data_IF_561314090137
#
_entry.id   IF_561314090137
#
_cell.length_a   1.000
_cell.length_b   1.000
_cell.length_c   1.000
_cell.angle_alpha   90.00
_cell.angle_beta   90.00
_cell.angle_gamma   90.00
#
_symmetry.space_group_name_H-M   'P 1'
#
loop_
_entity.id
_entity.type
_entity.pdbx_description
1 polymer ?
#
# COMPACT_ATOMS: atom_id res chain seq x y z
N UNK A 1 -18.06 -9.37 9.73
CA UNK A 1 -18.96 -8.21 10.24
C UNK A 1 -20.42 -8.54 9.64
N UNK A 2 -21.21 -9.09 10.69
CA UNK A 2 -22.90 -8.76 10.07
C UNK A 2 -23.00 -7.44 9.96
N UNK A 3 -24.46 -7.61 9.39
CA UNK A 3 -25.00 -5.58 9.30
C UNK A 3 -25.95 -6.03 8.34
N UNK A 4 -26.37 -4.69 7.85
CA UNK A 4 -27.40 -4.50 6.63
C UNK A 4 -26.67 -3.26 6.06
N UNK A 5 -27.52 -3.23 4.46
CA UNK A 5 -27.22 -1.85 3.80
C UNK A 5 -28.37 -0.72 4.33
N UNK A 6 -27.65 0.34 4.77
CA UNK A 6 -28.04 1.69 5.18
C UNK A 6 -28.11 2.74 3.74
N UNK A 7 -28.81 3.95 3.97
CA UNK A 7 -29.17 5.01 2.71
C UNK A 7 -29.45 6.08 3.71
N UNK A 8 -28.38 6.96 3.78
CA UNK A 8 -28.06 8.78 4.24
C UNK A 8 -28.04 9.50 3.73
N UNK A 9 -27.36 10.55 4.48
CA UNK A 9 -26.51 11.69 3.66
C UNK A 9 -25.01 11.47 4.74
N UNK A 10 -24.34 12.02 3.03
CA UNK A 10 -22.87 12.28 3.62
C UNK A 10 -22.51 13.53 3.58
N UNK A 11 -22.15 14.44 4.43
CA UNK A 11 -21.69 15.73 3.87
C UNK A 11 -20.13 15.87 3.08
N UNK A 12 -19.75 16.33 2.13
CA UNK A 12 -18.29 15.96 2.19
C UNK A 12 -18.20 17.76 1.55
N UNK A 13 -17.05 18.38 1.76
CA UNK A 13 -16.27 19.89 1.53
C UNK A 13 -17.82 21.04 1.57
N UNK A 14 -18.67 20.61 2.44
CA UNK A 14 -19.71 21.48 2.36
C UNK A 14 -20.92 20.98 1.41
N UNK A 15 -20.83 20.05 0.50
CA UNK A 15 -22.23 19.54 -0.52
C UNK A 15 -22.40 18.15 0.08
N UNK A 16 -23.47 18.13 -0.26
CA UNK A 16 -24.68 17.20 0.70
C UNK A 16 -24.70 16.16 -0.68
N UNK A 17 -24.38 15.07 -0.38
CA UNK A 17 -24.70 13.52 -1.25
C UNK A 17 -25.92 13.26 -0.54
N UNK A 18 -26.85 12.95 -0.92
CA UNK A 18 -27.94 12.46 -1.05
C UNK A 18 -28.28 10.60 -1.09
N UNK A 19 -28.99 10.24 -0.19
CA UNK A 19 -29.49 8.43 -0.64
C UNK A 19 -27.62 8.01 -0.91
N UNK A 20 -27.16 7.84 0.13
CA UNK A 20 -25.44 7.52 0.00
C UNK A 20 -25.55 6.10 0.46
N UNK A 21 -25.64 4.85 -0.05
CA UNK A 21 -25.63 3.68 0.23
C UNK A 21 -24.13 3.49 1.33
N UNK A 22 -24.43 2.64 2.21
CA UNK A 22 -23.45 2.50 2.85
C UNK A 22 -23.47 1.11 4.20
N UNK A 23 -22.50 0.30 4.61
CA UNK A 23 -22.90 -0.35 5.75
C UNK A 23 -23.52 -0.19 7.20
N UNK A 24 -24.11 -0.73 7.55
CA UNK A 24 -24.14 -0.69 8.85
C UNK A 24 -24.04 -1.91 9.79
N UNK A 25 -22.78 -2.04 10.59
CA UNK A 25 -22.37 -3.14 11.21
C UNK A 25 -22.68 -3.24 12.35
N UNK A 26 -23.62 -4.74 12.73
CA UNK A 26 -24.07 -4.99 14.18
C UNK A 26 -23.07 -5.22 15.34
N UNK A 27 -21.83 -6.32 14.29
CA UNK A 27 -20.82 -6.68 15.19
C UNK A 27 -19.85 -6.91 14.26
N UNK A 28 -18.36 -5.94 14.65
CA UNK A 28 -17.13 -6.09 14.39
C UNK A 28 -16.46 -7.06 15.22
N UNK A 29 -15.52 -7.33 13.99
CA UNK A 29 -14.52 -8.49 14.44
C UNK A 29 -13.18 -7.66 14.18
N UNK A 30 -11.92 -8.01 14.93
CA UNK A 30 -10.55 -7.33 14.49
C UNK A 30 -10.21 -5.69 14.02
N UNK A 31 -11.64 -5.06 14.36
CA UNK A 31 -11.91 -3.46 13.84
C UNK A 31 -10.71 -2.62 15.61
N UNK A 32 -9.88 -2.71 15.56
CA UNK A 32 -9.49 -1.98 16.68
C UNK A 32 -8.90 -0.63 16.06
N UNK A 33 -9.69 0.14 16.96
CA UNK A 33 -10.45 1.74 16.38
C UNK A 33 -10.30 2.32 17.88
N UNK A 34 -9.64 1.70 19.23
CA UNK A 34 -10.05 2.68 20.53
C UNK A 34 -11.56 3.17 20.66
N UNK A 35 -12.30 2.67 20.28
CA UNK A 35 -13.64 3.81 20.54
C UNK A 35 -13.73 4.95 19.61
N UNK A 36 -12.71 5.28 19.01
CA UNK A 36 -12.53 7.02 18.40
C UNK A 36 -13.39 7.25 16.96
N UNK A 37 -13.34 5.63 16.24
CA UNK A 37 -13.88 5.65 15.13
C UNK A 37 -15.39 4.92 14.96
N UNK A 38 -16.04 5.35 14.64
CA UNK A 38 -17.29 4.58 13.75
C UNK A 38 -17.75 4.16 13.00
N UNK A 39 -16.48 3.84 12.27
CA UNK A 39 -16.78 3.09 11.06
C UNK A 39 -15.05 3.36 9.80
N UNK A 40 -15.39 2.24 8.80
CA UNK A 40 -14.61 2.70 8.03
C UNK A 40 -15.44 3.15 6.68
N UNK A 41 -14.34 4.16 5.25
CA UNK A 41 -14.89 4.49 4.34
C UNK A 41 -14.05 3.74 3.43
N UNK A 42 -14.44 3.11 2.40
CA UNK A 42 -13.77 2.18 1.50
C UNK A 42 -13.22 3.10 0.51
N UNK A 43 -12.34 3.28 -0.11
CA UNK A 43 -11.56 4.21 -1.00
C UNK A 43 -12.11 3.78 -2.51
N UNK A 44 -12.79 2.22 -2.35
CA UNK A 44 -13.46 1.61 -3.58
C UNK A 44 -14.94 1.78 -3.69
N UNK A 45 -15.84 2.11 -2.68
CA UNK A 45 -17.18 2.50 -2.31
C UNK A 45 -17.54 3.22 -3.46
N UNK A 46 -16.47 3.69 -3.94
CA UNK A 46 -16.78 5.41 -4.74
C UNK A 46 -17.70 5.15 -5.39
N UNK A 47 -18.97 4.23 -5.83
CA UNK A 47 -19.97 4.07 -6.32
C UNK A 47 -20.66 5.51 -6.63
N UNK A 48 -21.32 5.54 -8.04
CA UNK A 48 -21.43 6.73 -8.88
C UNK A 48 -20.90 7.65 -9.28
N UNK A 49 -20.44 6.64 -10.27
CA UNK A 49 -19.71 7.12 -11.62
C UNK A 49 -18.35 8.11 -11.19
N UNK A 50 -17.71 7.98 -10.17
CA UNK A 50 -16.53 8.67 -9.72
C UNK A 50 -15.34 7.11 -10.03
N UNK A 51 -14.75 7.49 -10.60
CA UNK A 51 -14.03 6.51 -11.22
C UNK A 51 -12.76 6.74 -10.81
N UNK A 52 -12.27 7.80 -9.77
CA UNK A 52 -10.89 7.75 -9.68
C UNK A 52 -11.01 8.71 -7.87
N UNK A 53 -10.13 9.02 -7.36
CA UNK A 53 -10.07 9.75 -6.17
C UNK A 53 -8.20 9.77 -5.91
N UNK A 54 -8.10 10.46 -5.08
CA UNK A 54 -6.71 10.90 -4.15
C UNK A 54 -6.54 11.69 -3.12
N UNK A 55 -5.14 10.74 -2.60
CA UNK A 55 -4.85 11.40 -1.09
C UNK A 55 -3.79 11.58 -0.87
N UNK A 56 -3.92 12.18 0.38
CA UNK A 56 -2.48 12.66 1.38
C UNK A 56 -2.43 12.71 2.22
N UNK A 57 -2.09 11.34 2.82
CA UNK A 57 -1.94 11.23 3.96
C UNK A 57 -0.57 11.74 4.70
N UNK A 58 -0.92 11.94 6.51
CA UNK A 58 0.46 12.37 6.97
C UNK A 58 0.87 11.71 8.44
N UNK A 59 1.79 11.49 8.81
CA UNK A 59 1.98 10.85 9.93
C UNK A 59 1.80 11.93 11.25
N UNK A 60 0.47 11.27 11.99
CA UNK A 60 0.47 11.85 13.21
C UNK A 60 1.67 12.58 14.37
N UNK A 61 2.63 12.04 14.21
CA UNK A 61 3.66 12.44 15.31
C UNK A 61 4.45 13.85 15.41
N UNK A 62 4.46 14.77 14.20
CA UNK A 62 4.55 16.05 14.38
C UNK A 62 3.87 16.81 14.15
N UNK A 63 4.40 18.31 13.72
CA UNK A 63 3.34 19.45 13.82
C UNK A 63 1.99 19.34 13.77
N UNK A 64 1.19 20.07 14.50
CA UNK A 64 0.12 19.75 15.31
C UNK A 64 -0.70 20.23 14.16
N UNK A 65 -0.58 21.29 13.09
CA UNK A 65 -0.91 21.86 12.15
C UNK A 65 -0.66 21.25 10.73
N UNK A 66 -0.45 20.25 10.31
CA UNK A 66 -1.32 19.52 8.79
C UNK A 66 -2.18 19.35 8.75
N UNK A 67 -3.09 19.32 7.69
CA UNK A 67 -3.94 18.25 7.33
C UNK A 67 -3.73 17.85 6.32
N UNK A 68 -4.01 16.23 6.26
CA UNK A 68 -4.20 15.65 4.88
C UNK A 68 -5.25 15.71 3.65
N UNK A 69 -5.75 15.16 2.59
CA UNK A 69 -6.70 14.92 2.10
C UNK A 69 -6.96 13.52 1.67
N UNK A 70 -8.18 13.61 0.88
CA UNK A 70 -8.68 12.63 0.62
C UNK A 70 -10.32 13.31 -0.65
N UNK A 71 -9.70 13.50 -1.55
CA UNK A 71 -10.83 13.91 -2.80
C UNK A 71 -10.86 12.69 -3.76
N UNK A 72 -12.47 13.06 -4.27
CA UNK A 72 -12.90 12.01 -5.47
C UNK A 72 -13.27 12.68 -7.20
N UNK A 73 -13.46 11.84 -7.77
CA UNK A 73 -13.60 11.83 -9.08
C UNK A 73 -13.27 13.38 -10.14
N UNK A 74 -14.04 14.65 -9.81
CA UNK A 74 -13.73 15.67 -10.41
C UNK A 74 -12.82 16.44 -9.44
N UNK A 75 -12.89 16.29 -8.61
CA UNK A 75 -12.15 17.19 -7.72
C UNK A 75 -10.17 16.72 -7.49
N UNK A 76 -10.54 15.39 -8.12
CA UNK A 76 -8.84 14.78 -8.24
C UNK A 76 -7.80 15.86 -9.57
N UNK A 77 -7.08 16.55 -9.22
CA UNK A 77 -6.45 17.19 -10.28
C UNK A 77 -5.89 16.85 -11.19
N UNK A 78 -5.94 16.94 -13.07
CA UNK A 78 -4.80 16.01 -13.83
C UNK A 78 -3.55 17.11 -13.43
N UNK A 79 -2.43 16.48 -13.08
CA UNK A 79 -1.07 16.91 -13.29
C UNK A 79 -0.17 16.09 -14.13
N UNK A 80 0.02 16.43 -15.40
CA UNK A 80 0.87 15.87 -15.86
C UNK A 80 2.29 15.28 -16.20
N UNK A 81 2.90 16.11 -14.78
CA UNK A 81 3.86 15.68 -14.05
C UNK A 81 4.26 14.16 -12.98
N UNK A 82 2.60 13.82 -12.68
CA UNK A 82 2.50 12.93 -12.36
C UNK A 82 3.33 11.62 -12.38
N UNK A 83 3.74 10.45 -12.02
CA UNK A 83 4.39 9.27 -12.56
C UNK A 83 3.28 8.44 -11.86
N UNK A 84 3.18 7.55 -13.05
CA UNK A 84 1.75 7.20 -12.74
C UNK A 84 2.04 5.17 -13.25
N UNK A 85 1.38 4.53 -12.38
CA UNK A 85 1.67 3.07 -13.20
C UNK A 85 0.00 2.17 -13.45
N UNK A 86 0.06 1.68 -14.21
CA UNK A 86 -1.90 1.29 -14.46
C UNK A 86 -1.54 0.10 -12.94
N UNK A 87 -2.88 0.55 -13.00
CA UNK A 87 -4.01 -0.74 -11.88
C UNK A 87 -4.14 -1.50 -12.83
N UNK A 88 -3.60 -2.91 -12.73
CA UNK A 88 -3.83 -4.30 -12.94
C UNK A 88 -5.59 -4.76 -12.26
N UNK A 89 -6.41 -5.31 -13.64
CA UNK A 89 -7.83 -5.43 -12.97
C UNK A 89 -7.75 -6.47 -12.29
N UNK A 90 -8.65 -7.03 -11.92
CA UNK A 90 -9.03 -8.08 -11.11
C UNK A 90 -9.07 -9.51 -11.64
N UNK A 91 -8.59 -10.65 -11.41
CA UNK A 91 -7.79 -11.60 -11.28
C UNK A 91 -9.68 -12.66 -12.14
N UNK A 92 -10.16 -12.50 -11.27
CA UNK A 92 -11.69 -13.22 -11.64
C UNK A 92 -12.79 -12.36 -10.33
N UNK A 93 -13.89 -12.75 -10.16
CA UNK A 93 -15.22 -11.88 -10.16
C UNK A 93 -15.35 -12.10 -8.39
N UNK A 94 -14.32 -13.10 -7.63
CA UNK A 94 -14.49 -13.29 -6.36
C UNK A 94 -13.07 -12.32 -5.57
N UNK A 95 -11.90 -12.15 -6.68
CA UNK A 95 -10.84 -10.79 -6.17
C UNK A 95 -11.53 -9.57 -5.55
N UNK A 96 -11.73 -9.45 -4.13
CA UNK A 96 -11.72 -8.60 -3.09
C UNK A 96 -11.44 -7.01 -3.91
N UNK A 97 -11.89 -6.54 -4.37
CA UNK A 97 -11.35 -5.14 -4.56
C UNK A 97 -10.26 -4.09 -4.03
N UNK A 98 -9.05 -4.25 -4.92
CA UNK A 98 -7.50 -3.97 -4.21
C UNK A 98 -7.41 -3.46 -5.55
N UNK A 99 -6.22 -2.20 -4.88
CA UNK A 99 -5.41 -1.28 -6.17
C UNK A 99 -4.02 -1.63 -6.36
N UNK A 100 -4.19 -3.24 -7.02
CA UNK A 100 -3.14 -3.99 -7.76
C UNK A 100 -1.98 -3.25 -8.57
N UNK A 101 -0.96 -3.59 -9.04
CA UNK A 101 -0.09 -3.08 -9.47
C UNK A 101 1.10 -3.70 -9.56
N UNK A 102 2.32 -3.74 -10.94
CA UNK A 102 2.81 -4.52 -11.14
C UNK A 102 4.32 -4.41 -10.87
N UNK A 103 4.47 -4.68 -9.46
CA UNK A 103 5.84 -4.61 -8.80
C UNK A 103 7.16 -5.41 -9.59
N UNK A 104 8.16 -4.55 -10.11
CA UNK A 104 9.04 -5.58 -10.95
C UNK A 104 10.51 -5.83 -10.60
N UNK A 105 10.71 -4.64 -9.06
CA UNK A 105 12.00 -4.67 -8.62
C UNK A 105 11.87 -3.61 -7.52
N UNK A 106 13.05 -3.71 -6.55
CA UNK A 106 13.45 -2.85 -5.87
C UNK A 106 15.03 -2.08 -5.90
N UNK A 107 15.19 -0.74 -5.46
CA UNK A 107 16.14 -0.12 -5.46
C UNK A 107 16.61 0.37 -4.11
N UNK A 108 17.94 0.40 -3.85
CA UNK A 108 18.26 1.13 -2.49
C UNK A 108 19.46 2.15 -3.33
N UNK A 109 18.77 3.50 -3.09
CA UNK A 109 19.48 4.56 -3.23
C UNK A 109 19.97 4.36 -5.24
N UNK A 110 20.56 4.62 -5.75
CA UNK A 110 20.90 4.36 -6.89
C UNK A 110 21.00 2.36 -7.59
N UNK A 111 21.34 1.57 -6.58
CA UNK A 111 21.41 0.21 -7.23
C UNK A 111 20.58 -0.49 -6.66
N UNK A 112 20.63 -0.91 -8.06
CA UNK A 112 19.26 -2.40 -8.22
C UNK A 112 19.55 -3.50 -7.58
N UNK A 113 18.35 -4.17 -6.50
CA UNK A 113 18.61 -4.86 -6.02
C UNK A 113 18.55 -6.77 -7.04
N UNK A 114 19.48 -7.00 -7.27
CA UNK A 114 19.57 -8.45 -7.87
C UNK A 114 18.85 -9.77 -7.88
N UNK A 115 18.66 -10.16 -6.27
CA UNK A 115 18.02 -10.68 -5.69
C UNK A 115 16.32 -10.60 -5.71
N UNK A 116 16.36 -9.15 -6.04
CA UNK A 116 14.74 -9.47 -6.14
C UNK A 116 14.24 -9.32 -7.54
N UNK A 117 13.61 -10.07 -7.97
CA UNK A 117 13.02 -11.22 -8.98
C UNK A 117 11.25 -10.64 -9.27
N UNK A 118 10.68 -10.22 -9.94
CA UNK A 118 9.37 -10.24 -10.86
C UNK A 118 8.58 -11.04 -10.13
N UNK A 119 9.12 -12.44 -10.01
CA UNK A 119 7.80 -13.62 -9.99
C UNK A 119 7.68 -14.08 -8.89
N UNK A 120 8.84 -12.94 -7.84
CA UNK A 120 8.23 -12.85 -5.97
C UNK A 120 6.61 -12.84 -6.23
N UNK A 121 6.35 -11.23 -7.05
CA UNK A 121 5.54 -10.53 -6.89
C UNK A 121 4.38 -11.08 -8.24
N UNK A 122 4.39 -12.00 -8.52
CA UNK A 122 3.57 -12.68 -9.51
C UNK A 122 2.03 -12.87 -8.86
N UNK A 123 1.15 -12.28 -9.57
CA UNK A 123 0.06 -12.62 -8.78
C UNK A 123 -0.82 -13.96 -9.52
N UNK A 124 -1.09 -14.73 -8.67
CA UNK A 124 -1.52 -16.54 -8.73
C UNK A 124 -3.07 -16.72 -9.18
N UNK A 125 -3.54 -16.85 -10.36
CA UNK A 125 -4.84 -16.67 -10.67
C UNK A 125 -5.63 -18.14 -10.14
N UNK A 126 -4.71 -18.83 -9.35
CA UNK A 126 -5.47 -20.24 -8.90
C UNK A 126 -6.29 -20.11 -7.04
N UNK A 127 -5.68 -19.53 -6.54
CA UNK A 127 -5.60 -18.95 -5.22
C UNK A 127 -5.60 -17.31 -4.79
N UNK A 128 -5.74 -16.66 -5.79
CA UNK A 128 -5.95 -14.95 -5.28
C UNK A 128 -4.76 -14.44 -4.78
N UNK A 129 -3.74 -15.46 -4.66
CA UNK A 129 -1.62 -14.68 -3.84
C UNK A 129 -1.44 -13.42 -4.73
N UNK A 130 -0.41 -13.31 -4.01
CA UNK A 130 0.45 -12.38 -4.49
C UNK A 130 -0.04 -10.86 -5.02
N UNK A 131 0.98 -10.61 -6.07
CA UNK A 131 0.89 -9.26 -6.41
C UNK A 131 1.14 -8.18 -4.94
N UNK A 132 1.19 -6.94 -5.70
CA UNK A 132 1.91 -5.46 -4.79
C UNK A 132 0.15 -4.85 -4.81
N UNK A 133 -0.33 -4.88 -3.53
CA UNK A 133 -1.35 -4.21 -3.12
C UNK A 133 -1.50 -2.89 -2.76
N UNK A 134 -2.05 -1.55 -2.70
CA UNK A 134 -1.66 -0.07 -2.20
C UNK A 134 -2.71 -0.66 -1.04
N UNK A 135 -2.43 -0.73 -0.10
CA UNK A 135 -3.54 -0.85 0.88
C UNK A 135 -3.30 0.61 2.09
N UNK A 136 -4.61 1.39 2.02
CA UNK A 136 -4.50 2.67 2.93
C UNK A 136 -4.55 2.51 4.28
N UNK A 137 -5.33 1.24 4.88
CA UNK A 137 -5.53 1.06 6.25
C UNK A 137 -4.42 0.29 6.88
N UNK A 138 -3.53 -0.24 6.05
CA UNK A 138 -1.87 -1.04 6.99
C UNK A 138 -1.07 -0.11 7.29
N UNK A 139 -0.64 0.46 8.37
CA UNK A 139 0.35 1.45 8.71
C UNK A 139 1.96 0.93 8.22
N UNK A 140 2.44 -0.05 7.99
CA UNK A 140 3.48 -0.69 6.98
C UNK A 140 3.40 -1.24 6.09
N UNK A 141 4.33 -1.51 5.32
CA UNK A 141 4.37 -2.15 3.84
C UNK A 141 4.64 -3.37 4.34
N UNK A 142 3.76 -4.56 4.32
CA UNK A 142 4.35 -5.65 3.90
C UNK A 142 4.80 -6.54 2.34
N UNK A 143 6.00 -7.59 2.38
CA UNK A 143 6.54 -7.99 1.48
C UNK A 143 6.70 -9.56 1.82
N UNK A 144 6.67 -9.97 0.17
CA UNK A 144 6.82 -11.17 0.67
C UNK A 144 8.24 -11.77 1.08
N UNK A 145 8.36 -12.75 1.83
CA UNK A 145 9.85 -13.06 2.85
C UNK A 145 10.71 -13.03 1.90
N UNK A 146 10.83 -13.57 1.01
CA UNK A 146 12.10 -13.76 -0.27
C UNK A 146 12.55 -12.35 -0.92
N UNK A 147 11.49 -11.22 -0.90
CA UNK A 147 11.66 -10.29 -1.36
C UNK A 147 12.23 -9.67 -0.01
N UNK A 148 12.21 -9.51 1.10
CA UNK A 148 11.84 -8.81 2.20
C UNK A 148 13.30 -9.58 3.08
N UNK A 149 13.88 -10.19 3.01
CA UNK A 149 15.46 -10.76 3.56
C UNK A 149 15.77 -9.76 2.40
N UNK A 150 15.89 -10.11 1.07
CA UNK A 150 17.00 -9.35 0.08
C UNK A 150 16.67 -7.95 0.67
N UNK A 151 15.55 -7.14 0.92
CA UNK A 151 15.89 -5.61 1.02
C UNK A 151 16.29 -5.39 2.72
N UNK A 152 15.84 -6.72 3.46
CA UNK A 152 16.25 -6.64 4.41
C UNK A 152 18.06 -6.44 4.62
N UNK A 153 18.97 -7.84 4.48
CA UNK A 153 19.99 -7.72 4.01
C UNK A 153 20.87 -6.11 3.39
N UNK A 154 20.29 -5.71 1.98
CA UNK A 154 20.85 -4.74 1.40
C UNK A 154 20.98 -3.45 2.28
N UNK A 155 19.77 -3.18 2.88
CA UNK A 155 19.63 -1.88 3.82
C UNK A 155 20.36 -2.24 5.20
N UNK A 156 20.56 -3.74 6.30
CA UNK A 156 21.34 -3.53 7.12
C UNK A 156 23.24 -3.17 6.59
N UNK A 157 23.43 -3.81 5.52
CA UNK A 157 24.49 -3.78 4.87
C UNK A 157 24.74 -2.39 4.72
N UNK A 158 24.10 -1.61 4.17
CA UNK A 158 24.10 0.02 4.28
C UNK A 158 24.39 0.37 5.18
N UNK A 159 23.53 0.47 6.10
CA UNK A 159 23.17 0.92 7.38
C UNK A 159 24.94 0.39 8.16
N UNK A 160 25.43 -0.62 8.07
CA UNK A 160 26.64 -0.99 8.87
C UNK A 160 27.64 -0.42 8.44
N UNK A 161 27.54 -0.37 6.79
CA UNK A 161 28.82 0.61 6.53
C UNK A 161 28.88 2.19 6.51
N UNK A 162 28.32 2.50 7.13
CA UNK A 162 27.55 4.09 8.04
C UNK A 162 28.38 4.13 9.40
N UNK A 163 28.40 2.61 10.06
CA UNK A 163 28.71 2.59 11.77
C UNK A 163 27.32 2.86 12.18
N UNK A 164 26.29 1.82 11.87
CA UNK A 164 25.22 1.68 12.82
C UNK A 164 25.35 0.32 13.10
N UNK A 165 24.48 0.75 14.42
CA UNK A 165 24.33 -0.50 15.36
C UNK A 165 23.28 -1.77 15.37
N UNK A 166 23.34 -3.13 15.23
CA UNK A 166 22.22 -3.30 15.39
C UNK A 166 21.65 -3.87 16.38
N UNK A 167 20.35 -3.90 16.96
CA UNK A 167 19.64 -3.68 18.31
C UNK A 167 18.60 -4.50 18.06
N UNK A 168 18.47 -5.49 18.74
CA UNK A 168 17.51 -6.66 19.02
C UNK A 168 16.05 -6.04 19.93
N UNK A 169 15.27 -5.62 19.68
CA UNK A 169 14.32 -5.58 20.66
C UNK A 169 12.79 -6.68 20.22
N UNK A 170 12.37 -7.38 21.26
CA UNK A 170 11.45 -8.41 21.36
C UNK A 170 10.15 -7.74 20.99
N UNK A 171 9.56 -8.53 19.96
CA UNK A 171 8.21 -8.28 19.52
C UNK A 171 8.37 -7.06 18.40
N UNK A 172 9.58 -6.50 18.12
CA UNK A 172 9.71 -5.52 17.05
C UNK A 172 10.25 -6.00 15.51
N UNK A 173 10.13 -5.22 14.51
CA UNK A 173 10.24 -5.68 12.92
C UNK A 173 11.59 -6.27 13.03
N UNK A 174 11.88 -6.75 12.15
CA UNK A 174 13.41 -7.96 11.56
C UNK A 174 14.33 -7.29 11.53
N UNK A 175 14.54 -5.90 11.48
CA UNK A 175 15.85 -4.91 11.34
C UNK A 175 15.17 -3.62 12.08
N UNK A 176 15.91 -4.15 13.28
CA UNK A 176 16.22 -2.31 14.60
C UNK A 176 17.72 -2.21 14.32
N UNK A 177 18.13 -0.77 14.29
CA UNK A 177 19.42 -0.23 14.30
C UNK A 177 19.02 1.12 15.38
N UNK A 178 20.47 1.56 16.14
CA UNK A 178 20.75 2.41 16.86
C UNK A 178 20.35 4.21 15.96
N UNK A 179 19.20 4.19 16.17
CA UNK A 179 19.30 5.41 15.22
C UNK A 179 20.17 6.94 15.91
N UNK A 180 20.60 7.93 14.89
CA UNK A 180 21.39 8.92 15.55
C UNK A 180 21.21 9.67 14.19
N UNK A 181 21.21 11.06 14.02
CA UNK A 181 21.43 12.04 13.16
C UNK A 181 22.25 11.67 12.09
N UNK A 182 23.50 11.13 12.08
CA UNK A 182 24.62 10.96 11.38
C UNK A 182 24.06 9.72 10.41
N UNK A 183 23.35 8.46 11.36
CA UNK A 183 22.84 7.61 10.58
C UNK A 183 21.63 8.05 9.59
N UNK A 184 20.62 8.66 10.07
CA UNK A 184 19.43 8.83 9.53
C UNK A 184 19.60 9.77 8.33
N UNK A 185 20.37 10.36 8.27
CA UNK A 185 20.86 11.37 7.71
C UNK A 185 21.36 10.48 6.30
N UNK A 186 22.11 9.56 6.11
CA UNK A 186 22.80 8.83 5.20
C UNK A 186 21.73 7.83 4.99
N UNK A 187 20.42 7.56 5.19
CA UNK A 187 19.83 6.26 5.01
C UNK A 187 19.27 6.98 3.07
N UNK A 188 19.59 5.58 2.43
CA UNK A 188 19.60 5.73 1.00
C UNK A 188 17.63 5.51 1.27
N UNK A 189 17.40 5.91 0.01
CA UNK A 189 15.87 5.78 -0.52
C UNK A 189 15.86 4.25 -0.59
N UNK A 190 14.40 3.63 -0.57
CA UNK A 190 13.89 2.54 -1.34
C UNK A 190 13.04 2.65 -2.26
N UNK A 191 13.46 2.51 -3.18
CA UNK A 191 12.22 2.70 -4.43
C UNK A 191 11.86 1.52 -5.12
N UNK A 192 10.60 1.46 -5.09
CA UNK A 192 9.80 0.76 -6.17
C UNK A 192 9.66 0.58 -7.99
N UNK A 193 9.92 -0.38 -8.26
CA UNK A 193 10.15 -0.52 -9.81
C UNK A 193 7.90 -0.91 -9.93
N UNK A 194 7.80 -0.41 -10.95
CA UNK A 194 6.69 -0.78 -11.54
C UNK A 194 6.49 -0.68 -12.87
N UNK A 195 5.88 -1.75 -13.41
CA UNK A 195 5.68 -1.85 -15.14
C UNK A 195 4.62 -1.84 -15.38
N UNK A 196 4.05 -1.69 -16.34
CA UNK A 196 2.84 -1.68 -17.40
C UNK A 196 2.37 -2.81 -17.86
N UNK A 197 3.27 -3.66 -17.69
CA UNK A 197 2.11 -4.94 -17.92
C UNK A 197 2.53 -5.60 -16.09
N UNK A 198 1.35 -6.76 -16.08
CA UNK A 198 1.26 -7.74 -15.34
C UNK A 198 2.78 -8.75 -15.24
N UNK A 199 2.73 -8.90 -14.54
CA UNK A 199 4.36 -10.20 -13.98
C UNK A 199 3.98 -11.32 -14.69
N UNK A 200 4.37 -11.63 -15.46
CA UNK A 200 3.77 -13.24 -15.95
C UNK A 200 4.41 -14.71 -15.35
N UNK A 201 3.84 -15.09 -14.63
CA UNK A 201 4.40 -16.69 -14.62
C UNK A 201 4.10 -17.43 -15.94
N UNK A 202 5.09 -17.44 -16.65
CA UNK A 202 4.58 -18.11 -18.10
C UNK A 202 4.89 -19.21 -17.74
N UNK A 203 4.26 -20.48 -17.67
CA UNK A 203 4.44 -21.80 -17.94
C UNK A 203 5.63 -22.41 -18.92
N UNK A 204 6.72 -22.74 -18.19
CA UNK A 204 7.43 -23.35 -19.35
C UNK A 204 6.61 -24.04 -20.34
N UNK A 205 6.58 -23.64 -21.71
CA UNK A 205 6.48 -24.47 -22.03
C UNK A 205 7.67 -25.49 -22.63
N UNK A 206 7.63 -26.42 -22.94
CA UNK A 206 8.32 -27.67 -23.22
C UNK A 206 9.08 -26.86 -24.62
N UNK A 207 10.87 -26.90 -24.66
CA UNK A 207 10.90 -26.92 -25.44
C UNK A 207 11.25 -28.55 -26.53
N UNK A 208 10.26 -28.70 -27.34
CA UNK A 208 10.47 -29.68 -28.34
C UNK A 208 11.72 -29.48 -29.00
#
# INVERSE_FOLDING_TARGET
VEGYLGHDQLTYDGVVHQNVPFGCANEAHHFQNDRVFAGVIGAQAVGRGLTRFSYCLFHGGGETNRQGFLRFGTDVPRNPRYRTTKILPALDAHELSGHYVSLVGVSLGARRLDGIRPEMFARRKDDGEGGCAIDLGTPVTVMAQEAYDVVEEAVWLDLQRNGAERVKRPGGYGLCFRASKAITGRLQSLSLHFSEEPCCLSRRRSCS
#
